data_IF_119354993119
#
_entry.id   IF_119354993119
#
_cell.length_a   1.000
_cell.length_b   1.000
_cell.length_c   1.000
_cell.angle_alpha   90.00
_cell.angle_beta   90.00
_cell.angle_gamma   90.00
#
_symmetry.space_group_name_H-M   'P 1'
#
loop_
_entity.id
_entity.type
_entity.pdbx_description
1 polymer ?
#
# COMPACT_ATOMS: atom_id res chain seq x y z
N UNK A 1 -3.75 27.92 -17.53
CA UNK A 1 -4.78 26.75 -16.47
C UNK A 1 -4.60 26.48 -15.54
N UNK A 2 -5.84 27.37 -14.70
CA UNK A 2 -5.64 27.34 -13.41
C UNK A 2 -5.30 26.25 -12.42
N UNK A 3 -4.15 25.79 -11.38
CA UNK A 3 -3.78 24.73 -10.33
C UNK A 3 -5.11 24.11 -9.90
N UNK A 4 -6.29 24.67 -9.46
CA UNK A 4 -7.04 24.16 -9.03
C UNK A 4 -7.87 23.39 -10.65
N UNK A 5 -8.22 23.64 -11.95
CA UNK A 5 -9.00 23.40 -12.90
C UNK A 5 -7.75 22.16 -12.91
N UNK A 6 -6.48 21.54 -12.83
CA UNK A 6 -5.94 20.65 -12.89
C UNK A 6 -6.12 19.73 -12.36
N UNK A 7 -6.40 20.14 -11.25
CA UNK A 7 -6.85 18.92 -9.98
C UNK A 7 -7.90 18.40 -10.24
N UNK A 8 -8.96 19.38 -10.16
CA UNK A 8 -10.37 18.77 -10.70
C UNK A 8 -9.81 18.35 -11.84
N UNK A 9 -9.75 18.49 -12.92
CA UNK A 9 -9.88 17.94 -14.24
C UNK A 9 -9.69 16.05 -14.61
N UNK A 10 -8.12 16.00 -13.21
CA UNK A 10 -7.59 14.77 -13.28
C UNK A 10 -7.46 13.97 -12.22
N UNK A 11 -8.07 14.52 -11.07
CA UNK A 11 -7.79 13.87 -10.01
C UNK A 11 -9.37 13.66 -9.42
N UNK A 12 -10.25 15.15 -9.37
CA UNK A 12 -11.31 14.96 -8.14
C UNK A 12 -12.34 14.93 -9.24
N UNK A 13 -12.68 15.45 -10.39
CA UNK A 13 -14.10 15.43 -11.09
C UNK A 13 -14.91 16.50 -11.33
N UNK A 14 -14.41 17.30 -11.87
CA UNK A 14 -15.34 18.67 -12.39
C UNK A 14 -16.23 18.97 -12.01
N UNK A 15 -17.27 19.65 -11.16
CA UNK A 15 -18.99 19.70 -10.97
C UNK A 15 -19.37 20.64 -12.11
N UNK A 16 -20.36 20.14 -12.84
CA UNK A 16 -21.37 19.85 -13.85
C UNK A 16 -22.11 21.30 -13.39
N UNK A 17 -23.39 22.15 -14.13
CA UNK A 17 -23.84 22.95 -13.95
C UNK A 17 -25.51 22.39 -13.46
N UNK A 18 -25.68 21.15 -13.84
CA UNK A 18 -26.55 19.99 -13.56
C UNK A 18 -26.19 19.31 -11.87
N UNK A 19 -25.47 19.77 -11.13
CA UNK A 19 -24.99 19.42 -10.13
C UNK A 19 -24.05 18.00 -9.85
N UNK A 20 -23.97 17.23 -11.06
CA UNK A 20 -23.11 16.00 -11.74
C UNK A 20 -21.78 16.31 -11.85
N UNK A 21 -20.39 15.35 -10.83
CA UNK A 21 -19.20 15.54 -11.32
C UNK A 21 -18.72 14.75 -12.87
N UNK A 22 -18.03 15.26 -13.11
CA UNK A 22 -17.61 14.46 -14.40
C UNK A 22 -17.01 13.64 -14.12
N UNK A 23 -16.57 12.53 -14.85
CA UNK A 23 -15.32 11.49 -14.28
C UNK A 23 -13.98 11.98 -14.39
N UNK A 24 -12.96 12.05 -13.44
CA UNK A 24 -11.56 12.89 -14.22
C UNK A 24 -10.90 11.71 -14.40
N UNK A 25 -9.47 12.10 -15.26
CA UNK A 25 -8.34 11.28 -15.94
C UNK A 25 -8.31 9.86 -14.53
N UNK A 26 -8.13 9.97 -13.77
CA UNK A 26 -7.41 9.63 -12.74
C UNK A 26 -8.15 9.09 -11.59
N UNK A 27 -9.47 8.67 -12.02
CA UNK A 27 -10.68 8.47 -10.77
C UNK A 27 -10.19 8.08 -9.24
N UNK A 28 -10.78 8.98 -8.21
CA UNK A 28 -10.47 7.95 -6.91
C UNK A 28 -10.02 6.51 -6.46
N UNK A 29 -10.70 5.98 -7.40
CA UNK A 29 -10.78 4.20 -6.95
C UNK A 29 -9.49 3.94 -7.67
N UNK A 30 -8.93 4.39 -8.66
CA UNK A 30 -7.57 4.27 -9.05
C UNK A 30 -6.19 4.23 -7.78
N UNK A 31 -6.83 5.48 -7.01
CA UNK A 31 -5.46 5.48 -6.20
C UNK A 31 -5.27 4.38 -5.24
N UNK A 32 -3.66 4.55 -4.77
CA UNK A 32 -3.41 3.52 -4.16
C UNK A 32 -3.69 3.00 -2.76
N UNK A 33 -4.27 3.98 -2.22
CA UNK A 33 -4.60 4.29 -0.97
C UNK A 33 -6.70 4.25 -0.88
N UNK A 34 -6.79 4.09 -1.66
CA UNK A 34 -8.37 4.31 -2.51
C UNK A 34 -9.01 2.77 -1.25
N UNK A 35 -8.25 1.16 -1.76
CA UNK A 35 -8.90 0.33 -1.04
C UNK A 35 -8.27 0.37 0.92
N UNK A 36 -7.11 0.77 0.97
CA UNK A 36 -6.95 1.32 2.39
C UNK A 36 -7.74 1.74 2.97
N UNK A 37 -7.88 2.89 2.67
CA UNK A 37 -9.07 3.73 3.43
C UNK A 37 -10.40 3.23 3.45
N UNK A 38 -10.85 2.49 2.18
CA UNK A 38 -12.32 1.92 2.21
C UNK A 38 -12.23 0.89 3.27
N UNK A 39 -10.89 0.10 3.76
CA UNK A 39 -11.14 -1.60 4.19
C UNK A 39 -10.46 -0.89 5.72
N UNK A 40 -10.03 0.63 6.12
CA UNK A 40 -9.99 1.47 7.33
C UNK A 40 -8.29 0.83 7.68
N UNK A 41 -7.41 0.43 7.04
CA UNK A 41 -6.42 -0.18 7.13
C UNK A 41 -5.07 1.12 7.48
N UNK A 42 -3.76 0.96 7.81
CA UNK A 42 -2.82 1.87 8.03
C UNK A 42 -2.81 2.87 6.75
N UNK A 43 -2.71 4.02 7.30
CA UNK A 43 -2.30 4.89 5.95
C UNK A 43 -1.13 5.13 5.79
N UNK A 44 -0.31 4.66 6.36
CA UNK A 44 1.37 4.80 6.36
C UNK A 44 1.84 3.15 6.03
N UNK A 45 2.51 2.77 4.97
CA UNK A 45 3.75 1.62 4.59
C UNK A 45 4.68 1.60 5.90
N UNK A 46 4.30 2.10 6.74
CA UNK A 46 5.35 1.83 8.36
C UNK A 46 5.45 0.68 8.80
N UNK A 47 4.50 -0.09 9.02
CA UNK A 47 4.73 -2.12 9.00
C UNK A 47 5.71 -2.55 7.56
N UNK A 48 5.13 -2.19 6.36
CA UNK A 48 5.80 -2.53 5.39
C UNK A 48 7.48 -2.15 5.18
N UNK A 49 7.78 -1.06 6.05
CA UNK A 49 9.06 -0.67 5.83
C UNK A 49 9.61 -1.30 7.32
N UNK A 50 9.32 -1.39 8.26
CA UNK A 50 9.99 -2.51 8.90
C UNK A 50 10.08 -3.47 8.73
N UNK A 51 9.31 -4.32 8.04
CA UNK A 51 9.56 -5.44 7.51
C UNK A 51 10.57 -5.60 6.66
N UNK A 52 10.54 -5.17 5.87
CA UNK A 52 11.77 -5.05 4.57
C UNK A 52 12.86 -4.21 5.00
N UNK A 53 12.76 -3.74 6.34
CA UNK A 53 14.02 -3.97 7.19
C UNK A 53 14.75 -4.85 8.15
N UNK A 54 13.75 -5.65 8.62
CA UNK A 54 13.94 -6.63 9.50
C UNK A 54 14.66 -7.89 8.35
N UNK A 55 13.73 -7.81 7.46
CA UNK A 55 14.50 -8.70 6.33
C UNK A 55 15.56 -8.44 5.98
N UNK A 56 15.97 -7.70 5.56
CA UNK A 56 17.53 -7.05 5.37
C UNK A 56 18.63 -7.01 5.96
N UNK A 57 18.07 -7.33 7.32
CA UNK A 57 19.34 -7.32 8.60
C UNK A 57 19.15 -8.81 8.70
N UNK A 58 18.34 -9.87 8.30
CA UNK A 58 18.37 -10.74 8.92
C UNK A 58 18.74 -11.70 7.61
N UNK A 59 18.91 -11.31 6.19
CA UNK A 59 19.33 -11.64 4.67
C UNK A 59 20.31 -11.86 4.65
N UNK A 60 21.08 -12.97 4.10
CA UNK A 60 22.50 -13.31 3.73
C UNK A 60 23.05 -12.36 2.72
N UNK A 61 24.04 -11.56 2.67
CA UNK A 61 24.82 -10.89 1.41
C UNK A 61 25.09 -12.02 0.87
N UNK A 62 24.59 -11.30 -0.36
CA UNK A 62 24.57 -11.50 -2.08
C UNK A 62 23.85 -12.77 -1.99
N UNK A 63 22.80 -13.37 -1.58
CA UNK A 63 22.29 -14.62 -1.49
C UNK A 63 21.79 -15.17 -3.19
N UNK A 64 22.12 -16.68 -3.41
CA UNK A 64 21.37 -17.05 -4.83
C UNK A 64 19.70 -16.53 -4.48
N UNK A 65 19.21 -16.87 -5.72
CA UNK A 65 17.60 -16.81 -5.65
C UNK A 65 16.98 -17.63 -4.64
N UNK A 66 17.33 -18.88 -4.22
CA UNK A 66 17.01 -20.32 -3.61
C UNK A 66 17.57 -20.00 -2.03
N UNK A 67 18.30 -19.38 -1.63
CA UNK A 67 18.31 -18.34 -0.22
C UNK A 67 17.66 -17.19 -0.30
N UNK A 68 17.57 -16.62 -0.83
CA UNK A 68 16.48 -15.67 -1.31
C UNK A 68 15.59 -16.15 -0.49
N UNK A 69 14.93 -17.49 -1.31
CA UNK A 69 13.36 -18.24 -1.21
C UNK A 69 13.39 -18.30 -0.03
N UNK A 70 14.78 -19.10 1.11
CA UNK A 70 14.38 -19.30 1.97
C UNK A 70 14.45 -18.22 3.33
N UNK A 71 15.35 -17.18 2.91
CA UNK A 71 15.08 -16.04 3.81
C UNK A 71 13.96 -15.35 4.27
N UNK A 72 12.79 -15.62 2.82
CA UNK A 72 11.33 -15.02 2.72
C UNK A 72 10.50 -16.10 3.68
N UNK A 73 10.96 -17.57 3.63
CA UNK A 73 9.89 -18.32 4.50
C UNK A 73 9.92 -18.11 5.77
N UNK A 74 11.63 -17.88 6.45
CA UNK A 74 11.82 -17.88 7.74
C UNK A 74 11.24 -16.86 8.24
N UNK A 75 10.83 -15.39 7.60
CA UNK A 75 10.35 -14.38 8.34
C UNK A 75 8.60 -14.23 8.36
N UNK A 76 8.33 -14.95 7.32
CA UNK A 76 6.69 -15.38 7.17
C UNK A 76 6.50 -15.92 8.07
N UNK A 77 7.51 -17.04 8.76
CA UNK A 77 7.23 -17.83 9.41
C UNK A 77 6.90 -17.06 10.92
N UNK A 78 7.76 -16.22 11.18
CA UNK A 78 8.20 -15.26 12.23
C UNK A 78 7.14 -14.76 12.37
N UNK A 79 6.38 -13.80 11.29
CA UNK A 79 5.00 -13.04 11.40
C UNK A 79 4.08 -13.73 11.57
N UNK A 80 4.21 -15.24 11.25
CA UNK A 80 3.04 -16.10 11.70
C UNK A 80 2.99 -16.91 13.06
N UNK A 81 3.28 -16.76 13.82
CA UNK A 81 3.69 -16.78 15.04
C UNK A 81 3.40 -16.19 16.04
N UNK A 82 4.37 -14.54 15.63
CA UNK A 82 3.75 -13.22 16.48
C UNK A 82 1.94 -13.08 15.75
N UNK A 83 1.76 -13.53 15.24
CA UNK A 83 -0.26 -13.05 14.91
C UNK A 83 -0.89 -14.03 15.68
N UNK A 84 0.02 -15.83 15.80
CA UNK A 84 -0.75 -16.63 16.66
C UNK A 84 -0.74 -16.16 18.06
N UNK A 85 0.19 -15.56 18.65
CA UNK A 85 0.60 -14.56 19.90
C UNK A 85 -0.29 -13.51 20.24
N UNK A 86 -0.77 -12.93 19.24
CA UNK A 86 -1.94 -12.20 19.57
C UNK A 86 -2.89 -12.20 18.72
N UNK A 87 -3.46 -13.69 18.65
CA UNK A 87 -4.64 -13.96 18.32
C UNK A 87 -5.59 -13.51 17.23
N UNK A 88 -4.62 -13.08 16.40
CA UNK A 88 -5.14 -12.45 14.98
C UNK A 88 -5.33 -13.52 13.87
N UNK A 89 -5.41 -15.02 14.29
CA UNK A 89 -5.24 -16.00 13.43
C UNK A 89 -6.21 -17.06 14.16
#
# INVERSE_FOLDING_TARGET
>A
MDFIDYFENNYIGRRTRNNRRHVPHFPITLWNCFLRLNQQLPDTNNSSEGWHHALKNSARKNPSIYESIKDLQMEQHADLILAEKLELV
#
